data_IF_671605972660
#
_entry.id   IF_671605972660
#
_cell.length_a   1.000
_cell.length_b   1.000
_cell.length_c   1.000
_cell.angle_alpha   90.00
_cell.angle_beta   90.00
_cell.angle_gamma   90.00
#
_symmetry.space_group_name_H-M   'P 1'
#
loop_
_entity.id
_entity.type
_entity.pdbx_description
1 polymer ?
#
# COMPACT_ATOMS: atom_id res chain seq x y z
N UNK A 1 47.81 0.21 8.02
CA UNK A 1 46.67 0.26 7.12
C UNK A 1 45.50 1.66 7.59
N UNK A 2 45.58 2.47 6.75
CA UNK A 2 44.66 3.62 7.27
C UNK A 2 43.55 3.37 6.90
N UNK A 3 42.38 3.20 7.91
CA UNK A 3 40.90 3.09 7.69
C UNK A 3 40.40 4.56 6.97
N UNK A 4 40.21 3.94 5.75
CA UNK A 4 39.10 4.66 4.73
C UNK A 4 37.74 4.95 5.42
N UNK A 5 37.77 5.97 6.02
CA UNK A 5 36.48 6.20 6.74
C UNK A 5 35.09 7.31 5.42
N UNK A 6 34.74 6.23 4.61
CA UNK A 6 33.74 7.28 3.63
C UNK A 6 32.72 7.30 4.21
N UNK A 7 32.27 8.86 4.19
CA UNK A 7 31.16 9.28 5.33
C UNK A 7 29.91 9.26 4.35
N UNK A 8 28.85 8.04 4.79
CA UNK A 8 27.32 7.84 3.82
C UNK A 8 26.24 8.89 4.83
N UNK A 9 25.72 9.74 4.29
CA UNK A 9 24.39 10.32 4.54
C UNK A 9 23.31 8.93 5.12
N UNK A 10 22.87 8.28 4.57
CA UNK A 10 21.56 7.26 5.11
C UNK A 10 22.17 5.80 4.67
N UNK A 11 22.18 4.91 5.36
CA UNK A 11 21.76 3.50 5.69
C UNK A 11 20.84 3.15 5.35
N UNK A 12 20.70 2.10 4.50
CA UNK A 12 19.19 1.26 4.36
C UNK A 12 19.27 0.16 5.14
N UNK A 13 18.94 -0.45 5.87
CA UNK A 13 19.69 -2.14 5.91
C UNK A 13 18.03 -3.07 5.22
N UNK A 14 18.16 -4.05 4.72
CA UNK A 14 17.02 -4.54 3.95
C UNK A 14 16.99 -3.81 2.52
N UNK A 15 16.81 -4.88 1.67
CA UNK A 15 16.15 -4.41 0.07
C UNK A 15 15.15 -4.42 -0.20
N UNK A 16 14.08 -4.58 0.62
CA UNK A 16 12.55 -4.57 0.59
C UNK A 16 11.95 -3.25 0.28
N UNK A 17 10.54 -2.98 0.30
CA UNK A 17 10.22 -2.28 -0.63
C UNK A 17 10.03 -1.20 0.41
N UNK A 18 9.84 -1.19 1.86
CA UNK A 18 10.08 -0.13 2.47
C UNK A 18 11.82 0.87 2.06
N UNK A 19 12.35 -0.18 2.12
CA UNK A 19 13.73 0.52 2.26
C UNK A 19 14.15 1.09 0.53
N UNK A 20 13.70 0.87 -0.07
CA UNK A 20 13.59 1.02 -2.17
C UNK A 20 12.65 2.06 -2.09
N UNK A 21 11.89 2.28 -1.31
CA UNK A 21 10.81 3.66 -1.67
C UNK A 21 11.41 4.67 -1.03
N UNK A 22 11.95 4.18 0.33
CA UNK A 22 12.67 5.64 1.34
C UNK A 22 13.61 6.43 0.23
N UNK A 23 14.78 5.42 0.00
CA UNK A 23 15.94 5.81 -1.03
C UNK A 23 15.65 6.35 -1.95
N UNK A 24 14.15 5.72 -2.65
CA UNK A 24 13.79 6.77 -3.95
C UNK A 24 13.06 8.02 -3.54
N UNK A 25 12.31 8.00 -2.65
CA UNK A 25 11.98 9.01 -2.03
C UNK A 25 13.46 10.26 -1.66
N UNK A 26 14.37 9.41 -0.79
CA UNK A 26 15.18 10.64 -0.55
C UNK A 26 16.16 10.92 -2.26
N UNK A 27 16.41 10.09 -2.65
CA UNK A 27 17.18 10.81 -3.70
C UNK A 27 16.53 11.76 -4.96
N UNK A 28 14.81 11.49 -4.89
CA UNK A 28 14.27 12.63 -5.38
C UNK A 28 14.23 14.18 -4.83
N UNK A 29 14.48 14.21 -3.70
CA UNK A 29 14.18 15.38 -2.95
C UNK A 29 15.56 15.89 -2.80
N UNK A 30 16.73 15.17 -2.65
CA UNK A 30 18.32 15.14 -1.80
C UNK A 30 18.95 14.31 -2.95
N UNK A 31 19.21 14.56 -3.86
CA UNK A 31 20.06 13.81 -4.79
C UNK A 31 21.13 13.46 -4.67
N UNK A 32 21.88 14.55 -4.10
CA UNK A 32 23.06 14.68 -4.19
C UNK A 32 24.06 13.83 -3.04
N UNK A 33 22.45 13.56 -1.88
CA UNK A 33 23.28 12.57 -0.50
C UNK A 33 23.92 11.05 -0.83
N UNK A 34 24.70 10.62 -0.49
CA UNK A 34 25.06 8.88 -0.48
C UNK A 34 24.37 8.42 0.18
N UNK A 35 23.69 7.73 -0.03
CA UNK A 35 23.04 6.56 -0.03
C UNK A 35 23.04 5.01 0.33
N UNK A 36 23.53 4.20 1.14
CA UNK A 36 23.84 2.42 0.82
C UNK A 36 23.33 1.75 1.51
N UNK A 37 22.41 0.98 0.76
CA UNK A 37 21.69 -0.40 0.92
C UNK A 37 22.63 -1.41 1.06
N UNK A 38 22.20 -2.30 2.10
CA UNK A 38 22.86 -3.74 2.58
C UNK A 38 21.36 -4.45 2.41
N UNK A 39 21.58 -5.44 1.97
CA UNK A 39 20.66 -6.66 1.40
C UNK A 39 21.64 -8.30 2.37
N UNK A 40 20.77 -8.72 2.45
CA UNK A 40 21.66 -10.05 3.11
C UNK A 40 21.48 -11.16 2.61
N UNK A 41 20.06 -11.01 1.24
CA UNK A 41 19.75 -12.21 0.29
C UNK A 41 20.58 -11.79 -0.70
N UNK A 42 20.28 -13.36 -1.83
CA UNK A 42 20.79 -13.01 -2.87
C UNK A 42 20.24 -11.25 -3.43
N UNK A 43 19.61 -11.51 -3.89
CA UNK A 43 18.82 -10.16 -4.61
C UNK A 43 17.60 -9.65 -3.30
N UNK A 44 16.86 -8.20 -4.06
CA UNK A 44 16.18 -7.70 -3.16
C UNK A 44 14.92 -8.02 -3.82
N UNK A 45 14.08 -7.77 -1.84
CA UNK A 45 12.53 -8.54 -2.28
C UNK A 45 12.18 -9.97 -2.31
N UNK A 46 13.44 -10.85 -1.61
CA UNK A 46 13.40 -12.07 -1.77
C UNK A 46 12.60 -12.89 -0.22
N UNK A 47 12.12 -11.56 0.81
CA UNK A 47 12.37 -12.20 2.03
C UNK A 47 10.38 -11.75 2.35
N UNK A 48 10.50 -10.42 2.73
CA UNK A 48 8.73 -9.99 3.48
C UNK A 48 7.99 -9.23 2.28
N UNK A 49 8.73 -8.76 1.24
CA UNK A 49 8.42 -7.68 0.26
C UNK A 49 7.97 -8.98 -0.86
N UNK A 50 8.38 -10.18 -0.91
CA UNK A 50 8.01 -11.23 -2.57
C UNK A 50 6.52 -11.61 -2.09
N UNK A 51 5.84 -11.69 -3.63
CA UNK A 51 4.77 -11.92 -3.84
C UNK A 51 4.31 -12.84 -2.46
N UNK A 52 4.75 -14.16 -3.03
CA UNK A 52 4.61 -15.11 -2.08
C UNK A 52 4.31 -14.95 -0.40
N UNK A 53 5.31 -14.00 0.46
CA UNK A 53 5.66 -14.08 1.57
C UNK A 53 4.51 -12.44 1.90
N UNK A 54 4.67 -11.59 1.21
CA UNK A 54 3.61 -10.04 1.72
C UNK A 54 1.94 -10.59 1.66
N UNK A 55 1.38 -11.00 2.70
CA UNK A 55 0.35 -11.09 3.13
C UNK A 55 -0.60 -10.27 2.38
N UNK A 56 -0.01 -8.94 1.43
CA UNK A 56 -0.70 -7.75 0.86
C UNK A 56 -0.85 -8.06 -0.06
N UNK A 57 -1.75 -7.89 -1.43
CA UNK A 57 -1.83 -7.12 -2.47
C UNK A 57 -1.98 -6.01 -2.26
N UNK A 58 -1.17 -5.15 -2.47
CA UNK A 58 -1.39 -3.67 -2.29
C UNK A 58 -2.42 -3.15 -2.75
N UNK A 59 -3.33 -2.74 -1.71
CA UNK A 59 -5.02 -2.64 -2.17
C UNK A 59 -5.37 -1.37 -1.48
N UNK A 60 -6.71 -0.77 -2.20
CA UNK A 60 -7.26 0.15 -1.98
C UNK A 60 -8.07 0.22 -0.34
N UNK A 61 -7.50 -0.15 0.50
CA UNK A 61 -8.77 -0.90 1.95
C UNK A 61 -10.33 -1.13 1.00
N UNK A 62 -10.36 -1.98 0.23
CA UNK A 62 -11.65 -2.46 -0.28
C UNK A 62 -12.33 -4.05 0.20
N UNK A 63 -11.44 -4.39 0.26
CA UNK A 63 -11.67 -5.76 1.17
C UNK A 63 -11.61 -6.47 2.53
N UNK A 64 -11.00 -5.35 3.11
CA UNK A 64 -10.26 -5.45 4.33
C UNK A 64 -11.58 -5.28 5.45
N UNK A 65 -12.64 -6.27 5.86
CA UNK A 65 -13.27 -6.10 6.93
C UNK A 65 -13.20 -5.35 8.17
N UNK A 66 -11.86 -5.99 8.92
CA UNK A 66 -11.68 -4.95 10.31
C UNK A 66 -10.80 -3.82 9.64
N UNK A 67 -11.26 -3.02 8.35
CA UNK A 67 -10.57 -1.58 8.63
C UNK A 67 -12.46 -0.88 8.92
N UNK A 68 -13.40 -1.31 8.79
CA UNK A 68 -14.44 -1.09 8.92
C UNK A 68 -15.27 -1.43 10.61
N UNK A 69 -15.59 -0.66 11.69
CA UNK A 69 -16.01 -1.56 12.91
C UNK A 69 -17.58 -0.84 12.92
N UNK A 70 -18.21 -1.71 13.81
CA UNK A 70 -19.31 -1.26 14.40
C UNK A 70 -19.29 -0.98 15.56
N UNK A 71 -19.88 0.10 15.99
CA UNK A 71 -20.03 0.79 17.52
C UNK A 71 -21.06 0.37 18.04
N UNK A 72 -21.54 0.70 19.25
CA UNK A 72 -22.35 0.27 20.07
C UNK A 72 -23.52 0.71 20.04
N UNK A 73 -23.67 1.89 18.99
CA UNK A 73 -25.16 1.98 18.72
C UNK A 73 -25.78 1.84 17.48
N UNK A 74 -25.05 0.58 16.25
CA UNK A 74 -25.25 -0.33 15.47
C UNK A 74 -24.23 0.79 14.39
N UNK A 75 -24.02 2.01 14.54
CA UNK A 75 -23.21 2.75 12.94
C UNK A 75 -22.05 1.63 12.69
N UNK A 76 -22.05 2.10 12.00
CA UNK A 76 -20.36 1.55 11.02
C UNK A 76 -19.51 2.29 10.92
N UNK A 77 -18.36 2.19 11.27
CA UNK A 77 -17.33 3.61 11.20
C UNK A 77 -16.39 3.11 10.15
N UNK A 78 -16.01 4.12 9.21
CA UNK A 78 -15.27 3.71 7.91
C UNK A 78 -14.15 4.69 8.01
N UNK A 79 -14.06 5.53 9.11
CA UNK A 79 -12.60 6.31 8.66
C UNK A 79 -11.43 6.07 8.27
N UNK A 80 -11.15 4.75 9.24
CA UNK A 80 -10.07 3.97 8.65
C UNK A 80 -9.55 3.47 7.54
N UNK A 81 -10.90 2.93 6.61
CA UNK A 81 -10.93 2.37 5.06
C UNK A 81 -10.43 3.83 4.54
N UNK A 82 -11.19 5.06 4.62
CA UNK A 82 -10.71 6.26 3.72
C UNK A 82 -9.67 6.40 4.02
N UNK A 83 -9.22 6.32 5.24
CA UNK A 83 -7.72 6.52 5.03
C UNK A 83 -6.40 6.33 4.98
N UNK A 84 -6.61 4.99 4.59
CA UNK A 84 -5.73 3.69 4.08
C UNK A 84 -6.03 3.73 2.37
N UNK A 85 -7.77 3.96 1.89
CA UNK A 85 -7.65 4.49 1.00
C UNK A 85 -7.01 5.78 0.17
N UNK A 86 -6.75 6.54 0.81
CA UNK A 86 -6.18 7.96 0.47
C UNK A 86 -4.94 7.72 0.39
N UNK A 87 -3.97 7.27 1.57
CA UNK A 87 -2.26 6.96 1.60
C UNK A 87 -2.15 6.44 0.35
N UNK A 88 -3.16 5.24 -0.08
CA UNK A 88 -2.68 4.64 -1.58
C UNK A 88 -3.07 5.18 -2.53
N UNK A 89 -3.92 6.50 -2.73
CA UNK A 89 -4.47 7.65 -3.94
C UNK A 89 -2.68 8.14 -4.17
N UNK A 90 -2.20 8.74 -2.84
CA UNK A 90 -0.62 9.22 -2.63
C UNK A 90 0.23 8.56 -3.21
N UNK A 91 0.35 6.92 -2.66
CA UNK A 91 1.35 6.12 -3.69
C UNK A 91 1.45 6.00 -4.71
N UNK A 92 -0.11 5.88 -5.66
CA UNK A 92 -0.21 5.92 -7.12
C UNK A 92 0.39 7.26 -7.56
N UNK A 93 0.30 8.76 -6.76
CA UNK A 93 0.84 9.92 -7.41
C UNK A 93 2.54 10.09 -7.06
N UNK A 94 2.69 9.43 -6.28
CA UNK A 94 4.43 8.98 -6.18
C UNK A 94 4.95 8.20 -7.38
N UNK A 95 4.16 6.79 -7.95
CA UNK A 95 4.66 6.16 -9.04
C UNK A 95 4.02 6.99 -10.12
N UNK A 96 3.10 7.63 -10.43
CA UNK A 96 3.05 8.45 -11.74
C UNK A 96 3.95 9.54 -11.63
N UNK A 97 4.79 9.92 -10.52
CA UNK A 97 5.63 11.00 -10.90
C UNK A 97 7.02 10.30 -11.72
N UNK A 98 7.87 8.95 -10.63
CA UNK A 98 8.55 8.26 -11.18
C UNK A 98 8.64 7.62 -12.02
N UNK A 99 7.15 7.70 -12.86
CA UNK A 99 6.77 7.33 -14.38
C UNK A 99 7.37 8.17 -15.18
N UNK A 100 6.83 9.76 -14.97
CA UNK A 100 6.91 10.63 -16.26
C UNK A 100 8.16 10.94 -15.50
N UNK A 101 9.18 11.08 -14.92
CA UNK A 101 10.62 11.01 -14.72
C UNK A 101 11.66 10.22 -15.57
N UNK A 102 10.76 8.80 -15.91
CA UNK A 102 11.14 7.33 -16.66
C UNK A 102 12.32 7.16 -15.84
N UNK A 103 12.07 7.12 -14.56
CA UNK A 103 12.43 5.92 -13.96
C UNK A 103 11.90 4.73 -13.12
N UNK A 104 10.40 4.72 -13.10
CA UNK A 104 9.84 3.53 -13.54
C UNK A 104 9.35 3.23 -14.66
N UNK A 105 8.95 2.07 -15.77
CA UNK A 105 8.46 2.31 -16.71
C UNK A 105 7.32 1.26 -16.67
N UNK A 106 6.66 1.26 -18.01
CA UNK A 106 5.41 -0.25 -17.79
C UNK A 106 4.39 0.30 -16.67
N UNK A 107 3.73 1.18 -16.14
CA UNK A 107 3.26 0.90 -15.29
C UNK A 107 2.32 0.23 -15.19
N UNK A 108 1.64 -0.51 -15.77
CA UNK A 108 0.64 -1.61 -16.46
C UNK A 108 1.24 -3.20 -15.65
N UNK A 109 2.52 -3.31 -15.16
CA UNK A 109 3.34 -4.08 -15.08
C UNK A 109 3.26 -4.20 -13.40
N UNK A 110 2.81 -3.18 -12.43
CA UNK A 110 2.84 -3.26 -11.29
C UNK A 110 1.86 -2.62 -10.86
N UNK A 111 0.71 -2.34 -11.61
CA UNK A 111 0.19 -1.46 -10.87
C UNK A 111 -1.37 -2.16 -12.23
N UNK A 112 -2.69 -2.68 -11.36
CA UNK A 112 -3.69 -3.43 -12.22
C UNK A 112 -4.98 -3.34 -11.34
N UNK A 113 -5.84 -2.74 -11.97
CA UNK A 113 -7.57 -2.69 -11.62
C UNK A 113 -8.12 -4.04 -11.97
N UNK A 114 -8.26 -4.49 -10.33
CA UNK A 114 -8.56 -6.11 -10.38
C UNK A 114 -9.83 -5.90 -9.51
N UNK A 115 -10.83 -6.67 -9.69
CA UNK A 115 -12.16 -6.47 -8.98
C UNK A 115 -11.89 -7.15 -7.83
N UNK A 116 -12.20 -6.28 -6.30
CA UNK A 116 -11.84 -6.95 -5.13
C UNK A 116 -13.85 -7.49 -4.45
N UNK A 117 -13.41 -8.63 -4.25
CA UNK A 117 -14.65 -9.51 -3.43
C UNK A 117 -14.53 -9.96 -2.01
N UNK A 118 -15.35 -9.55 -1.19
CA UNK A 118 -15.97 -9.83 0.27
C UNK A 118 -17.13 -10.56 0.39
N UNK A 119 -16.16 -12.01 0.72
CA UNK A 119 -17.36 -13.17 1.41
C UNK A 119 -17.57 -13.30 2.52
N UNK A 120 -19.12 -13.56 3.00
CA UNK A 120 -19.08 -13.81 4.43
C UNK A 120 -20.34 -14.71 4.75
N UNK A 121 -20.49 -15.19 5.77
CA UNK A 121 -21.64 -16.38 6.10
C UNK A 121 -22.18 -15.79 7.53
N UNK A 122 -23.66 -16.66 7.52
CA UNK A 122 -24.18 -16.35 8.02
C UNK A 122 -25.64 -15.02 8.47
N UNK A 123 -26.62 -14.25 9.10
CA UNK A 123 -27.26 -13.27 8.93
C UNK A 123 -26.08 -12.00 9.64
N UNK A 124 -26.13 -12.23 10.44
CA UNK A 124 -25.18 -11.26 11.15
C UNK A 124 -24.11 -10.64 10.02
N UNK A 125 -23.11 -11.42 9.86
CA UNK A 125 -22.27 -10.66 8.86
C UNK A 125 -22.42 -10.52 7.38
N UNK A 126 -23.54 -10.69 6.76
CA UNK A 126 -24.21 -10.61 5.61
C UNK A 126 -25.36 -9.21 5.96
N UNK A 127 -25.93 -9.07 7.09
CA UNK A 127 -26.05 -7.57 7.48
C UNK A 127 -25.19 -6.49 7.67
N UNK A 128 -24.13 -6.67 8.42
CA UNK A 128 -23.08 -6.08 8.61
C UNK A 128 -22.22 -5.33 6.87
N UNK A 129 -22.32 -6.65 6.06
CA UNK A 129 -21.36 -6.39 5.19
C UNK A 129 -22.87 -5.51 4.03
N UNK A 130 -23.73 -5.45 4.38
CA UNK A 130 -24.57 -4.37 3.23
C UNK A 130 -24.92 -3.54 4.19
N UNK A 131 -24.68 -2.82 5.57
CA UNK A 131 -24.27 -1.56 6.18
C UNK A 131 -22.82 -1.13 5.80
N UNK A 132 -22.40 -1.86 5.97
CA UNK A 132 -20.68 -1.34 5.18
C UNK A 132 -20.83 -0.84 3.87
N UNK A 133 -21.56 -1.32 2.63
CA UNK A 133 -21.69 -1.33 1.29
C UNK A 133 -22.21 0.10 1.24
N UNK A 134 -23.47 0.46 2.20
CA UNK A 134 -24.12 1.35 2.21
C UNK A 134 -23.66 2.43 2.49
N UNK A 135 -22.46 2.48 3.94
CA UNK A 135 -21.50 3.42 4.41
C UNK A 135 -20.62 3.83 3.60
N UNK A 136 -19.81 3.41 3.26
CA UNK A 136 -18.50 3.45 2.37
C UNK A 136 -19.07 3.71 0.89
N UNK A 137 -20.20 3.94 0.22
CA UNK A 137 -20.85 4.46 -0.80
C UNK A 137 -21.26 5.84 -1.12
N UNK A 138 -20.90 6.40 0.17
CA UNK A 138 -21.38 7.24 0.67
C UNK A 138 -20.27 8.52 0.26
N UNK A 139 -18.91 7.96 0.14
CA UNK A 139 -17.62 8.18 -0.36
C UNK A 139 -17.34 7.91 -1.37
N UNK A 140 -16.79 9.26 -2.28
CA UNK A 140 -16.18 9.18 -3.86
C UNK A 140 -15.41 7.83 -3.81
N UNK A 141 -14.31 7.85 -3.05
CA UNK A 141 -13.51 6.93 -2.97
C UNK A 141 -13.91 5.59 -3.03
N UNK A 142 -15.27 4.90 -2.51
CA UNK A 142 -16.31 3.75 -3.00
C UNK A 142 -17.09 3.55 -3.69
N UNK A 143 -17.18 4.62 -4.55
CA UNK A 143 -18.69 4.96 -4.91
C UNK A 143 -19.30 3.86 -6.20
N UNK A 144 -18.35 2.89 -6.38
CA UNK A 144 -18.17 1.81 -7.17
C UNK A 144 -18.16 0.78 -6.40
N UNK A 145 -18.99 0.35 -4.94
CA UNK A 145 -18.84 -0.63 -4.21
C UNK A 145 -20.20 -1.27 -4.66
N UNK A 146 -20.66 -2.45 -5.27
CA UNK A 146 -21.53 -3.05 -5.41
C UNK A 146 -22.05 -4.65 -4.09
N UNK A 147 -23.04 -4.66 -3.46
CA UNK A 147 -23.30 -5.96 -3.33
C UNK A 147 -24.18 -6.89 -4.16
N UNK A 148 -23.83 -8.20 -4.37
CA UNK A 148 -24.30 -9.38 -4.77
C UNK A 148 -24.80 -10.23 -4.25
N UNK A 149 -25.96 -10.58 -4.65
CA UNK A 149 -26.87 -11.69 -3.81
C UNK A 149 -26.12 -12.58 -3.78
#
# INVERSE_FOLDING_TARGET
MSTIHSKTDVILIGGGIMSATLGTLLKELAPEKEIKMFERLSTPAEESTNAWNNAGTGHSALCELNYTKENKDGSIDIEKAIKINEQFQISKQFWSHLVKKGQLDHPESFIKPVPHMSFVQGVKNVDFLKRRVKQLNKNVLFSNMRNYR
#
